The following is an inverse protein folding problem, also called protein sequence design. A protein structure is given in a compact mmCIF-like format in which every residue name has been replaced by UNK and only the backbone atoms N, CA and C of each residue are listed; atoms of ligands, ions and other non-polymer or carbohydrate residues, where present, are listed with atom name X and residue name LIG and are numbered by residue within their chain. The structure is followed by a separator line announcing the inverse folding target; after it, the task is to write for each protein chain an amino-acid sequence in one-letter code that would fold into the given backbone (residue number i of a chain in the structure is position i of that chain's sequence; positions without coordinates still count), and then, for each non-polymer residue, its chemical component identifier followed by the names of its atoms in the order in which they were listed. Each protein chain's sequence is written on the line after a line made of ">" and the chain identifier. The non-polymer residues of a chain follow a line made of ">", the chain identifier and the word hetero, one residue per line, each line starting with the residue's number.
data_IF_101455212327
#
_entry.id   IF_101455212327
#
_cell.length_a   1.000
_cell.length_b   1.000
_cell.length_c   1.000
_cell.angle_alpha   90.00
_cell.angle_beta   90.00
_cell.angle_gamma   90.00
#
_symmetry.space_group_name_H-M   'P 1'
#
loop_
_entity.id
_entity.type
_entity.pdbx_description
1 polymer ?
#
# COMPACT_ATOMS: atom_id res chain seq x y z
N UNK A 1 -17.48 9.45 28.10
CA UNK A 1 -16.16 9.72 28.05
C UNK A 1 -15.97 8.12 27.80
N UNK A 2 -15.60 7.57 26.54
CA UNK A 2 -13.72 8.03 26.13
C UNK A 2 -13.76 7.42 24.52
N UNK A 3 -13.44 8.13 23.89
CA UNK A 3 -12.94 8.46 22.04
C UNK A 3 -13.31 6.32 21.41
N UNK A 4 -13.63 7.02 19.96
CA UNK A 4 -13.52 6.13 19.23
C UNK A 4 -12.40 5.71 18.70
N UNK A 5 -12.20 4.40 18.05
CA UNK A 5 -12.13 4.46 16.83
C UNK A 5 -12.53 3.16 16.41
N UNK A 6 -12.84 3.16 15.14
CA UNK A 6 -12.62 3.67 13.56
C UNK A 6 -12.78 2.72 12.29
N UNK A 7 -13.83 2.90 11.59
CA UNK A 7 -14.31 2.37 10.75
C UNK A 7 -13.27 2.18 9.74
N UNK A 8 -13.12 0.69 8.94
CA UNK A 8 -12.51 0.33 7.50
C UNK A 8 -12.59 -0.25 6.88
N UNK A 9 -13.49 -0.45 6.02
CA UNK A 9 -14.02 -1.59 4.78
C UNK A 9 -12.94 -2.09 4.16
N UNK A 10 -12.40 -3.56 4.16
CA UNK A 10 -11.42 -3.77 3.04
C UNK A 10 -12.06 -3.52 1.70
N UNK A 11 -11.25 -3.27 0.86
CA UNK A 11 -11.12 -2.33 -0.40
C UNK A 11 -10.52 -3.46 -1.17
N UNK A 12 -9.93 -3.31 -2.30
CA UNK A 12 -10.39 -4.09 -4.03
C UNK A 12 -9.38 -4.62 -4.11
N UNK A 13 -9.32 -5.36 -4.95
CA UNK A 13 -8.06 -6.62 -5.13
C UNK A 13 -8.15 -6.01 -6.91
N UNK A 14 -6.73 -5.04 -7.08
CA UNK A 14 -6.77 -5.01 -8.75
C UNK A 14 -5.22 -5.04 -9.14
N UNK A 15 -5.03 -5.64 -10.00
CA UNK A 15 -3.38 -5.59 -10.57
C UNK A 15 -2.71 -4.18 -10.58
N UNK A 16 -1.67 -4.15 -9.91
CA UNK A 16 -1.01 -2.74 -9.47
C UNK A 16 0.13 -2.55 -9.86
N UNK A 17 1.25 -1.93 -10.73
CA UNK A 17 2.45 -1.75 -9.86
C UNK A 17 2.81 -0.12 -8.88
N UNK A 18 3.16 -0.71 -8.44
CA UNK A 18 3.65 0.31 -6.71
C UNK A 18 4.64 0.90 -6.88
N UNK A 19 4.76 2.14 -6.80
CA UNK A 19 6.17 2.80 -6.48
C UNK A 19 5.77 3.70 -5.37
N UNK A 20 7.46 3.07 -4.72
CA UNK A 20 7.51 4.02 -3.51
C UNK A 20 8.12 5.09 -3.65
N UNK A 21 7.36 6.58 -3.12
CA UNK A 21 7.85 8.08 -3.64
C UNK A 21 8.54 8.59 -2.86
N UNK A 22 9.31 7.65 -1.76
CA UNK A 22 10.96 8.26 -0.77
C UNK A 22 12.00 7.85 -1.45
N UNK A 23 11.83 6.72 -2.01
CA UNK A 23 13.23 5.99 -2.68
C UNK A 23 13.28 5.33 -4.43
N UNK A 24 12.08 5.38 -4.91
CA UNK A 24 11.56 5.06 -6.35
C UNK A 24 11.84 3.55 -6.18
N UNK A 25 11.06 2.82 -5.26
CA UNK A 25 11.31 1.17 -5.34
C UNK A 25 9.97 1.02 -5.95
N UNK A 26 9.98 0.40 -7.39
CA UNK A 26 8.58 -0.16 -8.26
C UNK A 26 8.58 -1.84 -7.36
N UNK A 27 7.31 -2.26 -6.70
CA UNK A 27 6.91 -2.98 -6.62
C UNK A 27 5.60 -3.38 -7.70
N UNK A 28 6.16 -4.63 -8.73
CA UNK A 28 5.66 -5.39 -9.80
C UNK A 28 4.81 -6.37 -9.03
N UNK A 29 3.76 -6.45 -8.60
CA UNK A 29 3.02 -7.40 -7.65
C UNK A 29 2.15 -7.38 -8.59
N UNK A 30 1.30 -8.95 -9.32
CA UNK A 30 0.31 -8.74 -9.86
C UNK A 30 -1.29 -9.14 -8.91
N UNK A 31 -0.68 -9.32 -7.37
CA UNK A 31 -1.45 -9.07 -5.96
C UNK A 31 -1.37 -7.87 -5.71
N UNK A 32 -2.48 -7.13 -5.41
CA UNK A 32 -2.68 -5.76 -5.04
C UNK A 32 -2.35 -6.20 -3.24
N UNK A 33 -1.69 -4.26 -3.09
CA UNK A 33 -1.35 -4.12 -1.61
C UNK A 33 -2.30 -3.81 -0.48
N UNK A 34 -3.73 -4.47 -1.01
CA UNK A 34 -4.77 -4.24 0.21
C UNK A 34 -4.63 -6.37 0.50
N UNK A 35 -4.53 -7.05 -0.02
CA UNK A 35 -4.05 -8.35 0.26
C UNK A 35 -2.84 -8.67 1.02
N UNK A 36 -2.03 -7.62 0.72
CA UNK A 36 -0.75 -7.76 1.70
C UNK A 36 -0.65 -7.39 2.96
N UNK A 37 -0.56 -7.57 4.03
CA UNK A 37 -0.73 -7.42 5.29
C UNK A 37 -0.43 -5.96 5.82
N UNK A 38 -1.07 -5.55 6.74
CA UNK A 38 -0.60 -4.07 6.84
C UNK A 38 0.15 -3.43 7.18
N UNK A 39 1.17 -4.16 7.71
CA UNK A 39 2.38 -4.66 7.74
C UNK A 39 3.25 -4.60 6.92
N UNK A 40 3.19 -4.41 5.60
CA UNK A 40 4.18 -4.46 4.63
C UNK A 40 4.77 -3.08 4.27
N UNK A 41 6.55 -3.32 4.66
CA UNK A 41 6.96 -2.00 4.46
C UNK A 41 7.90 -2.03 3.51
N UNK A 42 8.36 -1.26 3.14
CA UNK A 42 9.05 -0.86 1.52
C UNK A 42 10.98 -1.42 2.45
N UNK A 43 11.30 -2.54 1.32
CA UNK A 43 12.61 -3.54 1.67
C UNK A 43 13.62 -2.13 1.97
N UNK A 44 13.47 -0.94 0.66
CA UNK A 44 14.56 0.04 0.73
C UNK A 44 14.57 0.89 1.49
N UNK A 45 13.49 1.35 2.06
CA UNK A 45 13.57 2.71 2.84
C UNK A 45 12.30 2.40 4.52
N UNK A 46 11.71 0.91 4.34
CA UNK A 46 11.23 0.83 5.84
C UNK A 46 10.26 1.50 5.71
N UNK A 47 9.40 2.46 5.01
CA UNK A 47 8.37 3.02 4.81
C UNK A 47 7.29 2.31 4.52
N UNK A 48 5.90 2.42 5.37
CA UNK A 48 4.73 1.51 5.04
C UNK A 48 4.01 2.06 4.11
N UNK A 49 3.24 1.04 3.43
CA UNK A 49 2.69 1.19 2.40
C UNK A 49 1.65 2.07 2.05
N UNK A 50 1.75 3.34 2.85
CA UNK A 50 0.90 4.55 3.16
C UNK A 50 1.41 5.44 1.75
N UNK A 51 2.92 5.36 1.83
CA UNK A 51 3.75 5.71 0.65
C UNK A 51 3.99 5.61 -0.81
N UNK A 52 3.19 4.43 -0.84
CA UNK A 52 3.53 3.83 -2.22
C UNK A 52 2.05 4.65 -3.23
N UNK A 53 2.75 4.87 -4.24
CA UNK A 53 2.04 5.51 -5.13
C UNK A 53 1.51 4.11 -5.97
N UNK A 54 0.00 4.01 -6.46
CA UNK A 54 -0.20 2.98 -7.62
C UNK A 54 0.11 3.69 -9.31
N UNK A 55 0.77 2.87 -9.57
CA UNK A 55 1.01 3.84 -10.88
C UNK A 55 -0.25 2.69 -12.03
N UNK A 56 -1.65 3.13 -12.29
CA UNK A 56 -2.10 2.85 -13.10
C UNK A 56 -1.90 3.63 -14.59
N UNK A 57 -1.22 3.20 -15.40
CA UNK A 57 -0.84 3.12 -16.76
C UNK A 57 -1.61 2.95 -17.17
N UNK A 58 -2.60 4.01 -17.82
CA UNK A 58 -3.44 3.98 -18.56
C UNK A 58 -3.44 3.76 -20.10
#
# INVERSE_FOLDING_TARGET
>A
KRLRPGAGPGKEMKPMKYVCSVCGYVYDGEIPFEDLPSDYTCPVCGQPKSVFKKQTKE
#
